data_IF_235378529236
#
_entry.id   IF_235378529236
#
_cell.length_a   1.000
_cell.length_b   1.000
_cell.length_c   1.000
_cell.angle_alpha   90.00
_cell.angle_beta   90.00
_cell.angle_gamma   90.00
#
_symmetry.space_group_name_H-M   'P 1'
#
loop_
_entity.id
_entity.type
_entity.pdbx_description
1 polymer ?
#
# COMPACT_ATOMS: atom_id res chain seq x y z
N UNK A 1 -38.85 -59.88 -11.78
CA UNK A 1 -37.74 -60.53 -12.37
C UNK A 1 -37.45 -59.70 -13.50
N UNK A 2 -36.65 -58.04 -13.64
CA UNK A 2 -36.40 -57.13 -14.83
C UNK A 2 -34.92 -57.65 -14.79
N UNK A 3 -34.54 -58.24 -16.37
CA UNK A 3 -33.19 -57.86 -16.54
C UNK A 3 -33.16 -57.16 -17.54
N UNK A 4 -32.51 -55.76 -16.76
CA UNK A 4 -32.20 -55.01 -17.49
C UNK A 4 -31.16 -54.96 -18.16
N UNK A 5 -30.79 -54.63 -19.62
CA UNK A 5 -30.03 -54.88 -20.69
C UNK A 5 -28.94 -53.92 -20.28
N UNK A 6 -27.90 -54.52 -20.04
CA UNK A 6 -26.49 -53.65 -20.18
C UNK A 6 -26.34 -52.68 -21.05
N UNK A 7 -25.75 -51.53 -21.19
CA UNK A 7 -25.20 -50.62 -22.12
C UNK A 7 -24.16 -51.07 -22.29
N UNK A 8 -23.89 -51.08 -23.81
CA UNK A 8 -22.21 -51.15 -24.18
C UNK A 8 -21.53 -49.83 -24.03
N UNK A 9 -20.72 -49.82 -23.21
CA UNK A 9 -19.91 -48.40 -22.87
C UNK A 9 -18.79 -48.79 -24.15
N UNK A 10 -18.76 -47.00 -24.23
CA UNK A 10 -17.68 -46.80 -25.30
C UNK A 10 -16.17 -47.29 -25.10
N UNK A 11 -15.36 -47.54 -25.73
CA UNK A 11 -13.97 -47.38 -26.09
C UNK A 11 -13.29 -47.82 -24.40
N UNK A 12 -13.17 -49.25 -24.41
CA UNK A 12 -11.52 -49.62 -23.16
C UNK A 12 -10.14 -49.28 -23.65
N UNK A 13 -10.23 -48.56 -22.97
CA UNK A 13 -8.36 -48.08 -23.23
C UNK A 13 -8.20 -49.53 -22.25
N UNK A 14 -7.07 -49.84 -22.70
CA UNK A 14 -6.70 -50.96 -21.16
C UNK A 14 -6.59 -50.85 -20.28
N UNK A 15 -6.37 -49.62 -19.15
CA UNK A 15 -5.88 -49.87 -18.13
C UNK A 15 -7.88 -48.69 -17.21
N UNK A 16 -8.29 -48.87 -17.47
CA UNK A 16 -9.74 -48.21 -16.93
C UNK A 16 -10.71 -49.30 -16.25
N UNK A 17 -11.06 -49.41 -15.44
CA UNK A 17 -11.47 -50.60 -14.42
C UNK A 17 -13.07 -49.17 -14.58
N UNK A 18 -14.23 -50.05 -14.95
CA UNK A 18 -15.22 -49.39 -14.47
C UNK A 18 -16.16 -50.23 -13.66
N UNK A 19 -16.27 -49.43 -12.53
CA UNK A 19 -16.80 -49.40 -11.45
C UNK A 19 -18.05 -48.98 -11.11
N UNK A 20 -19.36 -49.63 -10.90
CA UNK A 20 -20.62 -49.18 -10.95
C UNK A 20 -21.00 -48.19 -9.59
N UNK A 21 -22.04 -47.13 -9.97
CA UNK A 21 -22.06 -45.92 -8.75
C UNK A 21 -21.99 -46.07 -7.67
N UNK A 22 -23.09 -47.13 -7.10
CA UNK A 22 -23.47 -48.06 -5.50
C UNK A 22 -21.88 -48.42 -5.01
N UNK A 23 -21.12 -48.94 -5.68
CA UNK A 23 -19.37 -49.33 -5.05
C UNK A 23 -18.75 -48.09 -4.91
N UNK A 24 -18.95 -46.51 -5.52
CA UNK A 24 -18.24 -45.43 -5.40
C UNK A 24 -18.99 -44.37 -4.17
N UNK A 25 -20.42 -44.93 -4.01
CA UNK A 25 -20.91 -44.27 -3.28
C UNK A 25 -20.96 -43.87 -1.95
N UNK A 26 -20.19 -45.30 -1.44
CA UNK A 26 -19.69 -45.06 0.55
C UNK A 26 -18.68 -44.09 0.44
N UNK A 27 -17.33 -44.67 -0.55
CA UNK A 27 -16.11 -43.91 -0.21
C UNK A 27 -16.09 -41.87 -0.53
N UNK A 28 -17.29 -42.10 -1.31
CA UNK A 28 -17.58 -40.83 -1.75
C UNK A 28 -18.55 -40.08 -0.60
N UNK A 29 -19.20 -40.71 0.17
CA UNK A 29 -19.66 -40.21 1.33
C UNK A 29 -19.06 -40.02 2.50
N UNK A 30 -18.00 -40.92 2.94
CA UNK A 30 -16.71 -40.35 3.98
C UNK A 30 -15.95 -39.59 3.20
N UNK A 31 -15.60 -39.05 1.85
CA UNK A 31 -14.83 -38.18 1.48
C UNK A 31 -15.19 -36.52 1.71
N UNK A 32 -16.13 -36.76 2.84
CA UNK A 32 -16.38 -35.23 3.75
C UNK A 32 -15.42 -34.26 3.81
N UNK A 33 -14.81 -34.62 4.47
CA UNK A 33 -13.90 -33.75 5.36
C UNK A 33 -12.64 -33.83 3.74
N UNK A 34 -12.25 -34.43 2.84
CA UNK A 34 -11.22 -34.40 1.93
C UNK A 34 -11.55 -33.27 0.59
N UNK A 35 -13.32 -33.58 0.37
CA UNK A 35 -13.96 -32.59 -0.54
C UNK A 35 -13.85 -31.29 0.15
N UNK A 36 -14.05 -30.90 1.71
CA UNK A 36 -13.64 -29.70 2.20
C UNK A 36 -12.43 -29.69 2.00
N UNK A 37 -11.42 -30.04 2.12
CA UNK A 37 -10.15 -29.58 2.56
C UNK A 37 -9.96 -28.98 0.81
N UNK A 38 -10.01 -29.89 0.29
CA UNK A 38 -9.69 -29.61 -1.56
C UNK A 38 -10.32 -28.23 -1.88
N UNK A 39 -11.58 -27.91 -1.42
CA UNK A 39 -12.13 -26.51 -1.55
C UNK A 39 -11.66 -25.66 -1.03
N UNK A 40 -10.77 -25.83 0.08
CA UNK A 40 -10.53 -24.85 0.73
C UNK A 40 -9.10 -24.52 0.28
N UNK A 41 -8.88 -25.45 0.09
CA UNK A 41 -6.84 -25.69 -1.44
C UNK A 41 -7.33 -24.44 -2.19
N UNK A 42 -8.26 -25.41 -3.17
CA UNK A 42 -8.60 -24.37 -3.99
C UNK A 42 -9.11 -23.01 -4.01
N UNK A 43 -9.60 -22.81 -3.23
CA UNK A 43 -10.12 -21.19 -2.96
C UNK A 43 -8.82 -20.23 -2.44
N UNK A 44 -7.95 -20.71 -1.96
CA UNK A 44 -7.18 -20.32 -1.12
C UNK A 44 -5.61 -20.23 -2.50
N UNK A 45 -5.50 -20.88 -3.34
CA UNK A 45 -5.27 -20.67 -4.60
C UNK A 45 -5.45 -19.72 -5.73
N UNK A 46 -7.18 -19.65 -5.63
CA UNK A 46 -7.39 -18.32 -6.13
C UNK A 46 -7.19 -16.91 -5.45
N UNK A 47 -7.38 -17.16 -4.59
CA UNK A 47 -7.01 -15.76 -3.62
C UNK A 47 -6.01 -15.36 -3.61
N UNK A 48 -4.55 -16.60 -3.81
CA UNK A 48 -3.20 -16.32 -3.97
C UNK A 48 -2.95 -15.64 -5.36
N UNK A 49 -3.52 -16.35 -6.28
CA UNK A 49 -3.29 -15.61 -7.64
C UNK A 49 -4.23 -14.81 -7.73
N UNK A 50 -5.14 -13.90 -7.04
CA UNK A 50 -5.68 -12.93 -6.54
C UNK A 50 -4.97 -11.36 -6.57
N UNK A 51 -3.67 -12.18 -5.22
CA UNK A 51 -2.66 -10.53 -4.75
C UNK A 51 -1.36 -11.07 -5.30
N UNK A 52 -1.36 -12.02 -6.45
CA UNK A 52 -0.03 -11.90 -6.83
C UNK A 52 -0.14 -10.46 -8.10
N UNK A 53 -1.61 -10.82 -8.50
CA UNK A 53 -2.23 -9.60 -9.72
C UNK A 53 -2.22 -8.40 -9.18
N UNK A 54 -3.25 -8.25 -7.57
CA UNK A 54 -3.15 -7.04 -7.15
C UNK A 54 -1.55 -6.63 -6.95
N UNK A 55 -1.15 -7.16 -6.32
CA UNK A 55 0.18 -6.65 -6.15
C UNK A 55 0.96 -6.31 -7.57
N UNK A 56 0.88 -6.88 -8.53
CA UNK A 56 1.43 -6.62 -9.66
C UNK A 56 0.81 -4.88 -10.39
N UNK A 57 -0.52 -5.34 -9.96
CA UNK A 57 -1.13 -4.46 -10.59
C UNK A 57 -1.01 -2.97 -9.69
N UNK A 58 -0.75 -2.64 -8.78
CA UNK A 58 -0.31 -1.39 -7.55
C UNK A 58 1.18 -1.50 -7.13
N UNK A 59 2.14 -2.08 -8.32
CA UNK A 59 3.64 -1.88 -7.52
C UNK A 59 3.71 -0.46 -7.36
N UNK A 60 3.69 0.09 -8.48
CA UNK A 60 3.63 2.02 -8.80
C UNK A 60 2.69 2.69 -7.92
N UNK A 61 2.09 2.23 -7.17
CA UNK A 61 0.75 3.00 -6.43
C UNK A 61 1.26 3.45 -4.92
N UNK A 62 2.14 4.19 -4.91
CA UNK A 62 2.87 4.71 -3.80
C UNK A 62 2.94 5.85 -2.53
N UNK A 63 1.41 6.56 -3.50
CA UNK A 63 0.54 7.74 -2.63
C UNK A 63 -0.55 6.81 -1.51
N UNK A 64 -1.17 7.76 -0.60
CA UNK A 64 -2.00 7.93 0.00
C UNK A 64 -2.65 6.01 0.31
N UNK A 65 -1.35 5.32 0.80
CA UNK A 65 -1.77 3.89 0.97
C UNK A 65 -2.17 3.79 2.39
N UNK A 66 -3.62 3.45 2.20
CA UNK A 66 -4.42 3.25 3.38
C UNK A 66 -3.61 2.92 5.14
N UNK A 67 -3.99 3.43 6.14
CA UNK A 67 -3.58 2.91 7.32
C UNK A 67 -4.45 1.73 7.20
N UNK A 68 -3.00 0.56 7.89
CA UNK A 68 -3.16 -0.48 8.11
C UNK A 68 -3.10 -1.66 7.19
N UNK A 69 -2.81 -0.73 6.21
CA UNK A 69 -2.43 -1.78 4.59
C UNK A 69 -1.03 -2.19 4.64
N UNK A 70 -0.59 -3.22 4.70
CA UNK A 70 0.92 -4.04 4.39
C UNK A 70 1.36 -3.16 3.29
N UNK A 71 2.72 -3.08 3.27
CA UNK A 71 3.52 -2.65 2.35
C UNK A 71 5.28 -3.16 2.94
N UNK A 72 5.69 -3.59 1.33
CA UNK A 72 7.24 -3.19 1.43
C UNK A 72 7.55 -2.32 1.75
N UNK A 73 8.90 -2.34 2.80
CA UNK A 73 9.72 -0.99 2.65
C UNK A 73 10.83 -1.66 1.91
N UNK A 74 11.07 -0.72 1.02
CA UNK A 74 12.27 -1.19 0.33
C UNK A 74 13.42 -0.34 0.46
N UNK A 75 14.43 -1.27 -0.11
CA UNK A 75 15.51 -0.25 0.56
C UNK A 75 16.30 1.23 -0.24
N UNK A 76 16.92 1.62 0.30
CA UNK A 76 17.37 2.72 0.00
C UNK A 76 18.34 2.10 -0.93
N UNK A 77 17.91 2.66 -2.79
CA UNK A 77 18.99 2.88 -3.76
C UNK A 77 20.57 3.81 -3.23
N UNK A 78 20.83 3.53 -2.19
CA UNK A 78 22.48 4.26 -2.78
C UNK A 78 23.04 4.05 -4.13
N UNK A 79 23.63 5.23 -4.25
CA UNK A 79 24.71 5.04 -5.58
C UNK A 79 25.78 4.48 -5.86
N UNK A 80 25.72 3.50 -4.94
CA UNK A 80 27.00 2.47 -4.43
C UNK A 80 26.96 1.50 -3.61
N UNK A 81 26.49 0.15 -4.17
CA UNK A 81 26.47 -1.23 -3.14
C UNK A 81 25.90 -1.86 -2.98
N UNK A 82 25.49 -2.65 -3.91
CA UNK A 82 25.34 -4.36 -3.56
C UNK A 82 24.61 -4.87 -2.04
N UNK A 83 23.98 -4.06 -1.79
CA UNK A 83 23.04 -4.76 -0.06
C UNK A 83 21.99 -5.40 -0.99
N UNK A 84 21.75 -7.11 -0.22
CA UNK A 84 21.25 -7.60 -0.47
C UNK A 84 20.00 -7.54 0.31
N UNK A 85 19.67 -6.15 0.46
CA UNK A 85 18.65 -5.10 1.68
C UNK A 85 17.87 -5.86 1.83
N UNK A 86 17.47 -6.95 2.50
CA UNK A 86 16.19 -7.44 2.68
C UNK A 86 14.87 -6.37 2.42
N UNK A 87 13.71 -6.62 1.80
CA UNK A 87 12.50 -6.05 1.71
C UNK A 87 11.95 -6.69 2.80
N UNK A 88 11.72 -5.28 3.88
CA UNK A 88 10.87 -5.14 5.18
C UNK A 88 9.67 -5.59 4.50
N UNK A 89 8.59 -6.11 5.54
CA UNK A 89 7.34 -6.07 5.75
C UNK A 89 6.89 -5.10 6.79
N UNK A 90 6.13 -4.04 6.82
CA UNK A 90 5.57 -2.80 7.46
C UNK A 90 4.07 -2.93 7.00
N UNK A 91 3.51 -1.87 8.10
CA UNK A 91 2.37 -1.66 8.24
C UNK A 91 2.08 -0.09 7.98
N UNK A 92 1.33 0.52 7.33
CA UNK A 92 1.08 1.71 7.44
C UNK A 92 0.63 2.41 8.23
N UNK A 93 0.78 3.34 9.36
CA UNK A 93 0.60 4.33 10.58
C UNK A 93 -0.78 5.56 10.03
N UNK A 94 0.06 6.30 9.43
CA UNK A 94 -0.41 7.27 8.65
C UNK A 94 0.66 7.70 7.39
N UNK A 95 0.13 8.16 6.59
CA UNK A 95 0.71 9.63 5.53
C UNK A 95 0.33 10.42 5.91
N UNK A 96 1.65 11.78 5.32
CA UNK A 96 1.62 13.05 5.29
C UNK A 96 1.44 13.53 4.09
N UNK A 97 1.03 13.82 3.31
CA UNK A 97 0.13 14.53 2.17
C UNK A 97 1.49 15.15 1.70
N UNK A 98 2.29 16.27 2.12
CA UNK A 98 2.97 17.37 1.93
C UNK A 98 4.55 16.59 1.83
N UNK A 99 5.28 16.20 2.69
CA UNK A 99 6.43 15.33 2.72
C UNK A 99 6.55 14.20 2.07
N UNK A 100 5.30 13.57 1.18
CA UNK A 100 4.89 12.15 1.08
C UNK A 100 5.73 10.93 1.83
N UNK A 101 5.86 11.24 2.96
CA UNK A 101 6.24 10.11 4.10
C UNK A 101 5.15 9.49 4.41
N UNK A 102 5.26 8.28 5.00
CA UNK A 102 5.01 7.16 5.89
C UNK A 102 5.52 7.15 7.13
N UNK A 103 4.65 7.27 8.24
CA UNK A 103 4.61 6.79 9.07
C UNK A 103 4.28 4.90 9.54
N UNK A 104 5.11 4.28 9.37
CA UNK A 104 5.17 2.65 9.36
C UNK A 104 5.04 1.55 10.70
N UNK A 105 4.48 1.19 11.14
CA UNK A 105 5.27 0.16 12.12
C UNK A 105 5.83 -1.33 11.35
N UNK A 106 7.15 -1.67 11.49
CA UNK A 106 7.49 -2.69 11.24
C UNK A 106 7.19 -4.04 11.74
N UNK A 107 7.18 -5.09 10.68
CA UNK A 107 6.77 -6.37 11.01
C UNK A 107 8.10 -6.91 10.90
N UNK A 108 7.93 -8.17 11.80
CA UNK A 108 9.25 -8.88 12.13
C UNK A 108 10.02 -9.35 10.59
N UNK A 109 11.08 -9.41 10.98
CA UNK A 109 12.35 -9.61 12.37
C UNK A 109 12.19 -8.41 12.73
N UNK A 110 12.29 -7.27 12.25
CA UNK A 110 12.45 -5.87 13.26
C UNK A 110 10.94 -5.31 13.40
N UNK A 111 11.04 -5.07 14.77
CA UNK A 111 10.26 -4.57 15.70
C UNK A 111 10.28 -3.23 16.00
N UNK A 112 9.20 -1.94 15.65
CA UNK A 112 9.16 -0.51 15.67
C UNK A 112 8.79 0.45 15.00
N UNK A 113 8.86 1.81 14.69
CA UNK A 113 8.32 2.99 14.01
C UNK A 113 9.64 3.05 13.21
N UNK A 114 9.09 3.68 11.95
CA UNK A 114 9.83 4.11 11.07
C UNK A 114 9.43 5.30 10.37
N UNK A 115 10.04 6.03 9.67
CA UNK A 115 9.13 6.78 8.62
C UNK A 115 9.97 6.95 7.30
N UNK A 116 9.12 6.68 6.25
CA UNK A 116 9.80 6.14 5.11
C UNK A 116 9.17 7.12 4.11
N UNK A 117 9.87 7.43 2.63
CA UNK A 117 9.54 8.39 1.67
C UNK A 117 8.68 7.50 0.97
N UNK A 118 7.61 8.03 0.50
CA UNK A 118 6.51 7.38 -0.13
C UNK A 118 6.95 6.28 -1.48
N UNK A 119 8.00 6.70 -2.02
CA UNK A 119 8.84 6.20 -3.46
C UNK A 119 9.62 4.68 -2.37
N UNK A 120 9.30 4.10 -1.59
CA UNK A 120 10.27 3.04 -0.51
C UNK A 120 9.11 2.29 -0.40
N UNK A 121 7.42 2.63 -0.53
CA UNK A 121 6.60 2.18 0.35
C UNK A 121 5.27 1.57 -1.10
N UNK A 122 5.58 -0.15 -1.13
CA UNK A 122 4.86 -0.71 -2.11
C UNK A 122 3.77 -1.10 -1.53
N UNK A 123 2.64 -1.37 -1.73
CA UNK A 123 1.45 -1.95 -1.03
C UNK A 123 1.85 -3.35 -1.33
N UNK A 124 1.22 -4.10 -0.66
CA UNK A 124 1.28 -5.51 -0.49
C UNK A 124 -0.34 -6.00 -0.09
N UNK A 125 -0.96 -7.16 -1.05
CA UNK A 125 -2.35 -7.37 -0.60
C UNK A 125 -2.45 -8.98 0.50
N UNK A 126 -1.30 -9.32 0.76
CA UNK A 126 -0.72 -10.82 1.21
C UNK A 126 -2.46 -11.67 2.69
N UNK A 127 -2.46 -10.51 3.22
CA UNK A 127 -3.58 -9.77 4.17
C UNK A 127 -4.86 -9.79 3.84
N UNK A 128 -5.29 -9.63 3.12
CA UNK A 128 -6.91 -9.00 2.57
C UNK A 128 -7.25 -10.50 2.22
N UNK A 129 -8.57 -10.13 2.31
CA UNK A 129 -10.03 -10.95 2.23
C UNK A 129 -10.28 -10.98 0.82
N UNK A 130 -10.13 -9.50 0.24
CA UNK A 130 -10.10 -9.64 -1.21
C UNK A 130 -9.41 -8.52 -1.74
N UNK A 131 -8.04 -8.99 -2.29
CA UNK A 131 -7.37 -8.10 -2.68
C UNK A 131 -7.46 -7.62 -4.14
N UNK A 132 -7.95 -7.87 -4.90
CA UNK A 132 -9.15 -6.93 -6.36
C UNK A 132 -9.37 -5.95 -5.96
N UNK A 133 -10.65 -6.15 -4.63
CA UNK A 133 -11.02 -4.59 -3.99
C UNK A 133 -10.55 -3.78 -3.43
N UNK A 134 -8.95 -4.05 -2.58
CA UNK A 134 -8.52 -3.42 -2.15
C UNK A 134 -7.35 -2.56 -2.79
N UNK A 135 -7.03 -3.31 -4.14
CA UNK A 135 -5.78 -2.67 -4.70
C UNK A 135 -6.86 -1.62 -5.38
N UNK A 136 -7.66 -1.86 -6.06
CA UNK A 136 -8.83 -0.85 -6.89
C UNK A 136 -8.73 0.47 -5.67
N UNK A 137 -9.26 0.49 -5.01
CA UNK A 137 -9.06 1.37 -4.04
C UNK A 137 -7.73 2.08 -3.16
N UNK A 138 -7.01 1.00 -3.59
CA UNK A 138 -5.13 1.73 -3.59
C UNK A 138 -5.01 2.57 -4.80
N UNK A 139 -5.36 2.11 -6.25
CA UNK A 139 -5.22 2.24 -7.12
C UNK A 139 -5.98 4.01 -7.28
N UNK A 140 -7.48 3.97 -6.55
CA UNK A 140 -8.28 5.34 -6.72
C UNK A 140 -7.09 6.39 -6.08
N UNK A 141 -7.09 5.95 -4.62
CA UNK A 141 -6.50 6.93 -3.83
C UNK A 141 -5.03 7.83 -3.96
N UNK A 142 -3.93 6.75 -5.17
CA UNK A 142 -2.92 6.80 -5.73
C UNK A 142 -3.60 7.97 -6.82
N UNK A 143 -3.83 8.20 -7.63
CA UNK A 143 -4.40 8.51 -8.64
C UNK A 143 -4.98 10.12 -8.57
N UNK A 144 -5.81 9.95 -7.15
CA UNK A 144 -6.04 10.96 -6.59
C UNK A 144 -5.45 12.16 -5.99
N UNK A 145 -4.13 11.54 -4.93
CA UNK A 145 -3.00 12.14 -4.75
C UNK A 145 -1.66 12.99 -5.83
N UNK A 146 -1.97 12.23 -6.59
CA UNK A 146 -1.18 12.72 -7.93
C UNK A 146 -1.81 13.86 -8.55
N UNK A 147 -2.94 13.55 -8.54
CA UNK A 147 -3.31 14.98 -9.41
C UNK A 147 -3.32 16.17 -8.20
N UNK A 148 -3.91 15.72 -7.21
CA UNK A 148 -3.98 16.54 -6.28
C UNK A 148 -2.45 17.39 -5.81
N UNK A 149 -1.44 16.63 -5.93
CA UNK A 149 -0.04 17.33 -6.10
C UNK A 149 0.03 17.89 -7.20
N UNK A 150 -0.66 17.61 -8.67
CA UNK A 150 -0.03 18.72 -10.16
C UNK A 150 -0.56 19.65 -9.87
N UNK A 151 -2.34 19.78 -9.05
CA UNK A 151 -2.87 20.99 -8.56
C UNK A 151 -2.04 21.61 -8.38
N UNK A 152 -1.48 21.18 -6.74
CA UNK A 152 -0.68 22.38 -6.13
C UNK A 152 0.59 22.48 -6.97
N UNK A 153 1.31 21.69 -7.44
CA UNK A 153 2.51 22.00 -8.16
C UNK A 153 2.60 23.44 -9.05
N UNK A 154 1.20 23.54 -9.94
CA UNK A 154 0.36 24.73 -10.89
C UNK A 154 -0.02 25.81 -10.11
N UNK A 155 -0.04 25.56 -9.36
CA UNK A 155 -1.05 27.14 -8.41
C UNK A 155 0.43 27.33 -8.26
N UNK A 156 1.30 26.74 -7.38
CA UNK A 156 2.63 27.23 -7.15
C UNK A 156 3.45 27.94 -8.11
N UNK A 157 3.26 27.36 -9.22
CA UNK A 157 4.67 28.01 -10.52
C UNK A 157 3.32 28.83 -10.49
N UNK A 158 2.36 29.05 -10.53
CA UNK A 158 1.28 30.33 -11.10
C UNK A 158 1.34 31.76 -9.74
N UNK A 159 1.66 31.20 -9.01
CA UNK A 159 2.42 31.83 -7.37
C UNK A 159 3.26 32.83 -7.26
N UNK A 160 4.31 32.19 -8.21
CA UNK A 160 5.71 32.32 -8.27
C UNK A 160 5.82 33.75 -9.33
N UNK A 161 5.99 34.13 -8.35
CA UNK A 161 6.48 35.82 -8.93
C UNK A 161 4.88 36.78 -8.04
N UNK A 162 3.87 36.39 -7.49
CA UNK A 162 2.88 37.22 -6.97
C UNK A 162 3.22 37.30 -5.74
N UNK A 163 3.87 38.26 -5.54
CA UNK A 163 4.59 38.39 -4.07
C UNK A 163 3.72 39.55 -3.27
N UNK A 164 2.63 39.91 -3.12
CA UNK A 164 1.83 40.61 -2.90
C UNK A 164 0.41 40.48 -2.25
N UNK A 165 -0.06 40.26 -1.00
CA UNK A 165 -0.35 40.64 -0.34
C UNK A 165 -1.24 38.67 0.19
N UNK A 166 -0.34 38.41 0.56
CA UNK A 166 -0.31 36.82 1.13
C UNK A 166 -1.70 36.92 2.49
N UNK A 167 -2.86 36.84 2.17
CA UNK A 167 -4.35 37.06 3.23
C UNK A 167 -3.57 36.32 4.58
N UNK A 168 -3.89 36.84 5.29
CA UNK A 168 -4.01 36.35 7.16
C UNK A 168 -4.87 34.76 7.05
N UNK A 169 -3.86 34.21 7.52
CA UNK A 169 -4.60 32.35 7.13
C UNK A 169 -4.42 31.80 6.35
N UNK A 170 -3.61 32.11 5.15
CA UNK A 170 -2.84 31.70 4.18
C UNK A 170 -1.71 30.55 4.60
N UNK A 171 -1.87 29.56 4.27
CA UNK A 171 -0.11 28.44 4.60
C UNK A 171 0.58 28.98 3.52
N UNK A 172 1.99 29.41 3.70
CA UNK A 172 3.30 29.13 2.92
C UNK A 172 4.05 28.31 3.16
N UNK A 173 4.63 28.07 1.93
CA UNK A 173 5.87 26.97 2.07
C UNK A 173 7.02 27.91 2.64
N UNK A 174 7.44 27.74 4.00
CA UNK A 174 8.89 27.85 4.66
C UNK A 174 9.41 27.54 4.33
N UNK A 175 10.76 27.82 3.33
CA UNK A 175 11.91 26.66 2.84
C UNK A 175 13.05 27.44 3.60
N UNK A 176 13.76 26.15 4.41
CA UNK A 176 14.74 26.26 5.06
C UNK A 176 15.73 26.88 4.48
N UNK A 177 16.19 28.04 4.96
CA UNK A 177 17.74 28.37 4.39
C UNK A 177 18.54 27.50 4.03
N UNK A 178 19.03 26.47 2.74
CA UNK A 178 19.59 25.75 2.20
C UNK A 178 21.06 26.69 2.20
N UNK A 179 21.88 26.20 3.62
CA UNK A 179 23.03 26.36 3.79
C UNK A 179 23.09 26.29 5.00
N UNK A 180 22.90 26.56 6.32
CA UNK A 180 22.65 26.47 7.62
C UNK A 180 22.88 24.73 8.24
N UNK A 181 23.95 24.19 8.95
CA UNK A 181 23.93 23.05 9.17
C UNK A 181 22.37 22.52 9.87
N UNK A 182 22.24 21.23 9.93
CA UNK A 182 20.94 20.62 10.84
C UNK A 182 21.27 21.20 12.45
N UNK A 183 20.84 22.00 12.60
CA UNK A 183 21.75 22.66 13.94
C UNK A 183 20.82 24.26 14.88
N UNK A 184 20.82 25.00 13.41
CA UNK A 184 20.31 26.63 13.60
C UNK A 184 18.90 27.08 13.16
N UNK A 185 17.93 26.03 13.78
CA UNK A 185 15.97 26.17 13.81
C UNK A 185 16.76 26.86 15.01
N UNK A 186 16.89 27.43 15.53
CA UNK A 186 16.83 28.85 16.73
C UNK A 186 15.96 28.83 17.24
N UNK A 187 14.96 28.07 17.62
CA UNK A 187 13.54 28.64 18.28
C UNK A 187 13.25 30.31 18.58
N UNK A 188 13.10 30.82 17.72
CA UNK A 188 12.97 32.33 18.10
C UNK A 188 12.16 32.38 19.56
N UNK A 189 12.96 33.16 20.58
CA UNK A 189 11.94 33.56 21.51
C UNK A 189 10.45 34.03 21.29
N UNK A 190 9.76 34.34 22.00
CA UNK A 190 8.40 35.04 21.71
C UNK A 190 9.05 36.67 21.98
N UNK A 191 10.21 37.02 22.47
CA UNK A 191 10.94 38.46 22.69
C UNK A 191 11.48 38.44 21.40
N UNK A 192 12.69 38.03 20.84
CA UNK A 192 12.97 37.99 19.36
C UNK A 192 11.72 37.90 18.67
N UNK A 193 11.18 37.50 18.13
CA UNK A 193 9.81 37.95 17.80
C UNK A 193 8.93 39.08 17.31
N UNK A 194 9.31 39.51 18.80
CA UNK A 194 7.94 41.00 18.99
C UNK A 194 9.12 42.02 18.77
N UNK A 195 10.43 41.64 18.93
CA UNK A 195 11.40 42.67 18.53
C UNK A 195 11.89 43.00 17.12
N UNK A 196 11.52 41.41 16.21
CA UNK A 196 11.61 42.16 14.88
C UNK A 196 10.65 42.62 14.52
N UNK A 197 9.32 42.37 14.67
CA UNK A 197 7.86 43.21 14.42
C UNK A 197 7.98 44.17 15.10
N UNK A 198 8.85 44.95 15.86
CA UNK A 198 8.59 46.43 16.10
C UNK A 198 9.64 46.95 15.43
N UNK A 199 10.68 46.49 14.73
CA UNK A 199 11.74 46.81 13.97
C UNK A 199 11.19 47.05 12.61
N UNK A 200 10.05 46.03 12.67
CA UNK A 200 9.53 46.35 10.96
C UNK A 200 8.22 46.86 11.14
N UNK A 201 8.06 47.25 11.91
CA UNK A 201 6.75 48.26 11.93
C UNK A 201 5.32 47.75 12.54
N UNK A 202 5.53 46.43 12.94
CA UNK A 202 4.10 45.83 13.25
C UNK A 202 3.65 46.16 14.55
N UNK A 203 2.02 46.69 14.30
CA UNK A 203 1.54 47.01 15.38
C UNK A 203 0.96 46.14 16.45
N UNK A 204 1.17 45.78 17.35
CA UNK A 204 1.04 44.67 18.93
C UNK A 204 -0.51 44.54 18.36
N UNK A 205 -0.80 43.25 18.85
CA UNK A 205 -2.13 42.98 18.46
C UNK A 205 -3.24 43.38 19.43
N UNK A 206 -3.75 43.83 18.94
CA UNK A 206 -5.00 44.68 20.01
C UNK A 206 -5.79 43.57 21.40
#
# INVERSE_FOLDING_TARGET
>A
VCQGARPGGPGSSANSIWLPATSLAPLIADAGELKALAQRHWREQERRSAVEAANARCASCRLDIPPKQLVYALPENGPGGGSLALTKLAEVVSYEGWGREYKVAMKAPSTGFATLPAERCQPVFWASEDPALDADVVGQRHAQAESSHEAAQKLQAGLAGIHMGLLVGQLVLARPRSGGAPGDAREYTDEEARQFEQDHGVPPPR
#
